data_IF_705124524221
#
_entry.id   IF_705124524221
#
_cell.length_a   1.000
_cell.length_b   1.000
_cell.length_c   1.000
_cell.angle_alpha   90.00
_cell.angle_beta   90.00
_cell.angle_gamma   90.00
#
_symmetry.space_group_name_H-M   'P 1'
#
loop_
_entity.id
_entity.type
_entity.pdbx_description
1 polymer ?
#
# COMPACT_ATOMS: atom_id res chain seq x y z
N UNK A 1 -8.31 -3.20 -5.73
CA UNK A 1 -7.35 -4.24 -5.87
C UNK A 1 -6.50 -4.13 -5.06
N UNK A 2 -6.27 -3.94 -4.51
CA UNK A 2 -4.76 -3.67 -3.56
C UNK A 2 -5.45 -3.63 -2.32
N UNK A 3 -6.36 -3.14 -1.66
CA UNK A 3 -7.33 -2.79 -0.42
C UNK A 3 -7.75 -4.01 -0.13
N UNK A 4 -8.92 -4.94 -1.60
CA UNK A 4 -9.43 -5.88 -1.09
C UNK A 4 -8.39 -6.97 -0.62
N UNK A 5 -7.27 -7.77 -1.17
CA UNK A 5 -6.36 -8.32 -0.76
C UNK A 5 -5.87 -8.37 0.32
N UNK A 6 -5.47 -7.37 0.81
CA UNK A 6 -5.01 -6.64 1.77
C UNK A 6 -5.81 -7.19 2.78
N UNK A 7 -6.92 -7.08 2.91
CA UNK A 7 -8.47 -7.15 4.26
C UNK A 7 -8.87 -8.60 4.07
N UNK A 8 -8.78 -9.44 2.88
CA UNK A 8 -8.48 -10.57 2.77
C UNK A 8 -7.05 -11.37 3.63
N UNK A 9 -5.78 -10.82 3.57
CA UNK A 9 -5.01 -11.62 3.85
C UNK A 9 -4.96 -11.58 5.31
N UNK A 10 -5.62 -9.73 5.54
CA UNK A 10 -5.95 -9.89 7.40
C UNK A 10 -6.69 -10.23 7.92
N UNK A 11 -7.16 -10.80 7.17
CA UNK A 11 -8.99 -11.13 7.60
C UNK A 11 -9.25 -12.54 9.41
N UNK A 12 -8.25 -13.35 9.04
CA UNK A 12 -8.36 -14.23 9.66
C UNK A 12 -7.33 -13.71 11.48
N UNK A 13 -6.40 -12.93 11.63
CA UNK A 13 -5.79 -12.36 12.18
C UNK A 13 -7.28 -11.07 12.79
N UNK A 14 -7.93 -10.49 12.25
CA UNK A 14 -8.97 -9.98 12.77
C UNK A 14 -10.20 -10.71 12.98
N UNK A 15 -10.57 -11.60 12.64
CA UNK A 15 -12.00 -12.55 13.17
C UNK A 15 -11.04 -12.89 14.39
N UNK A 16 -9.94 -13.56 14.63
CA UNK A 16 -9.55 -13.98 15.86
C UNK A 16 -9.02 -12.42 16.68
N UNK A 17 -8.62 -11.31 16.49
CA UNK A 17 -8.98 -10.27 17.45
C UNK A 17 -10.26 -9.82 17.74
N UNK A 18 -11.23 -10.35 16.57
CA UNK A 18 -13.23 -9.69 17.37
C UNK A 18 -13.36 -10.41 17.87
N UNK A 19 -13.17 -11.50 18.03
CA UNK A 19 -13.37 -12.61 19.10
C UNK A 19 -12.77 -12.73 20.49
N UNK A 20 -11.82 -12.57 20.83
CA UNK A 20 -10.93 -12.19 21.70
C UNK A 20 -11.74 -11.05 22.12
N UNK A 21 -12.03 -9.69 21.50
CA UNK A 21 -12.75 -8.72 22.10
C UNK A 21 -14.07 -8.86 22.56
N UNK A 22 -15.25 -9.43 21.99
CA UNK A 22 -16.02 -10.33 22.31
C UNK A 22 -16.06 -10.95 23.66
N UNK A 23 -15.23 -12.01 23.71
CA UNK A 23 -15.41 -12.78 24.61
C UNK A 23 -14.82 -12.31 26.04
N UNK A 24 -13.79 -10.91 26.01
CA UNK A 24 -13.24 -9.72 26.86
C UNK A 24 -14.86 -9.04 27.35
N UNK A 25 -15.25 -9.05 26.86
CA UNK A 25 -16.68 -7.60 26.94
C UNK A 25 -17.71 -8.47 27.07
N UNK A 26 -17.84 -10.16 26.85
CA UNK A 26 -19.05 -10.50 27.24
C UNK A 26 -20.47 -10.25 26.47
N UNK A 27 -19.58 -9.62 24.88
CA UNK A 27 -20.73 -9.35 23.20
C UNK A 27 -20.85 -11.09 23.38
N UNK A 28 -21.91 -11.55 22.99
CA UNK A 28 -22.45 -13.07 22.66
C UNK A 28 -21.84 -13.13 21.02
N UNK A 29 -21.76 -14.14 20.47
CA UNK A 29 -20.64 -14.57 19.50
C UNK A 29 -22.19 -15.87 18.97
N UNK A 30 -22.31 -15.50 17.64
CA UNK A 30 -23.17 -16.74 16.64
C UNK A 30 -22.27 -17.19 16.57
N UNK A 31 -21.84 -19.04 16.54
CA UNK A 31 -21.02 -20.23 15.48
C UNK A 31 -21.56 -20.59 14.33
N UNK A 32 -20.68 -20.96 13.02
CA UNK A 32 -21.49 -21.23 12.69
C UNK A 32 -21.08 -20.20 11.05
N UNK A 33 -20.79 -19.46 11.51
CA UNK A 33 -20.72 -17.67 10.17
C UNK A 33 -19.72 -18.14 9.37
N UNK A 34 -19.56 -18.29 8.29
CA UNK A 34 -18.83 -18.38 7.10
C UNK A 34 -17.59 -17.14 7.67
N UNK A 35 -16.20 -17.46 7.34
CA UNK A 35 -15.37 -16.68 7.54
C UNK A 35 -15.51 -15.80 6.26
N UNK A 36 -15.60 -15.76 4.85
CA UNK A 36 -15.00 -15.62 4.45
C UNK A 36 -13.64 -16.59 3.54
N UNK A 37 -12.88 -15.59 2.72
CA UNK A 37 -11.57 -16.47 1.81
C UNK A 37 -10.45 -15.46 3.22
N UNK A 38 -9.93 -16.68 3.92
CA UNK A 38 -9.05 -16.89 5.00
C UNK A 38 -7.33 -16.78 4.27
N UNK A 39 -6.21 -16.18 3.77
CA UNK A 39 -5.13 -16.38 3.53
C UNK A 39 -4.42 -17.21 4.75
N UNK A 40 -3.84 -18.59 4.44
CA UNK A 40 -2.99 -19.10 4.94
C UNK A 40 -1.96 -19.52 4.82
N UNK A 41 -0.82 -18.36 5.19
CA UNK A 41 0.38 -18.41 5.10
C UNK A 41 1.50 -19.55 4.63
N UNK A 42 1.04 -20.47 5.47
CA UNK A 42 1.78 -22.01 5.83
C UNK A 42 1.64 -22.93 4.29
N UNK A 43 0.63 -22.55 3.84
CA UNK A 43 -0.62 -23.24 1.91
C UNK A 43 0.01 -22.53 1.21
N UNK A 44 0.29 -21.08 1.30
CA UNK A 44 0.16 -20.57 0.60
C UNK A 44 -1.45 -20.81 -0.44
N UNK A 45 -2.41 -20.58 0.47
CA UNK A 45 -3.99 -20.77 -0.43
C UNK A 45 -4.93 -20.25 0.45
N UNK A 46 -6.06 -19.77 -0.51
CA UNK A 46 -7.14 -19.44 0.08
C UNK A 46 -7.96 -20.47 1.02
N UNK A 47 -8.35 -20.02 2.44
CA UNK A 47 -8.58 -20.94 2.66
C UNK A 47 -10.80 -20.43 3.43
N UNK A 48 -11.43 -20.89 4.24
CA UNK A 48 -12.55 -20.95 4.52
C UNK A 48 -12.97 -21.60 5.74
N UNK A 49 -13.59 -21.01 6.60
CA UNK A 49 -14.11 -21.83 7.82
C UNK A 49 -15.30 -20.96 8.57
N UNK A 50 -16.06 -21.92 9.05
CA UNK A 50 -16.74 -21.73 9.94
C UNK A 50 -16.36 -21.14 11.67
N UNK A 51 -16.43 -19.59 11.55
CA UNK A 51 -15.99 -19.22 12.60
C UNK A 51 -17.58 -18.81 13.68
N UNK A 52 -16.65 -18.03 14.86
CA UNK A 52 -18.22 -17.39 15.71
C UNK A 52 -17.59 -15.70 15.75
N UNK A 53 -18.86 -15.19 15.21
CA UNK A 53 -18.24 -13.91 15.03
C UNK A 53 -19.91 -13.18 15.81
N UNK A 54 -20.01 -11.96 16.08
CA UNK A 54 -20.74 -11.31 16.83
C UNK A 54 -21.50 -11.01 15.43
N UNK A 55 -22.96 -11.01 15.49
CA UNK A 55 -24.14 -10.81 14.33
C UNK A 55 -24.77 -9.33 14.94
N UNK A 56 -25.42 -8.58 14.04
CA UNK A 56 -25.92 -7.31 14.21
C UNK A 56 -27.43 -7.73 13.30
N UNK A 57 -28.42 -6.99 13.23
CA UNK A 57 -29.07 -6.64 11.98
C UNK A 57 -28.46 -6.31 10.92
N UNK A 58 -27.08 -6.18 10.52
CA UNK A 58 -26.83 -5.87 9.62
C UNK A 58 -25.79 -6.92 8.87
N UNK A 59 -25.58 -8.08 9.86
CA UNK A 59 -25.04 -8.87 9.47
C UNK A 59 -23.75 -9.27 10.95
N UNK A 60 -22.49 -10.14 9.85
CA UNK A 60 -21.43 -10.36 11.07
C UNK A 60 -20.42 -8.84 10.56
N UNK A 61 -20.25 -8.94 12.36
CA UNK A 61 -19.25 -7.70 12.66
C UNK A 61 -18.03 -8.29 12.78
N UNK A 62 -16.80 -7.86 12.17
CA UNK A 62 -15.42 -7.52 12.38
C UNK A 62 -14.35 -6.61 13.02
N UNK A 63 -14.09 -6.45 13.84
CA UNK A 63 -13.54 -5.34 14.53
C UNK A 63 -11.99 -4.89 13.65
N UNK A 64 -11.67 -3.95 14.00
CA UNK A 64 -10.09 -3.53 13.31
C UNK A 64 -9.56 -3.04 14.41
N UNK A 65 -8.35 -3.34 15.32
CA UNK A 65 -7.65 -2.57 16.32
C UNK A 65 -7.57 -0.99 16.05
N UNK A 66 -7.48 0.09 16.65
CA UNK A 66 -7.71 1.07 16.05
C UNK A 66 -5.95 1.80 16.09
N UNK A 67 -5.05 0.71 16.46
CA UNK A 67 -3.48 1.01 16.72
C UNK A 67 -3.52 0.68 15.44
N UNK A 68 -3.85 -0.19 14.28
CA UNK A 68 -3.43 -0.45 12.85
C UNK A 68 -4.38 0.76 12.01
N UNK A 69 -5.48 1.27 12.80
CA UNK A 69 -5.45 2.01 11.77
C UNK A 69 -5.23 3.06 11.45
N UNK A 70 -5.14 3.56 10.41
CA UNK A 70 -4.34 4.83 9.54
C UNK A 70 -5.54 6.01 8.49
N UNK A 71 -6.13 6.90 8.84
CA UNK A 71 -6.37 7.77 7.72
C UNK A 71 -5.27 8.01 6.31
N UNK A 72 -4.47 8.00 6.56
CA UNK A 72 -3.96 8.11 5.62
C UNK A 72 -2.86 6.85 4.75
N UNK A 73 -3.15 6.47 3.43
CA UNK A 73 -1.95 5.43 3.73
C UNK A 73 -0.26 6.14 3.28
N UNK A 74 0.45 5.37 3.53
CA UNK A 74 1.63 5.49 3.72
C UNK A 74 2.69 5.43 2.51
N UNK A 75 2.06 4.17 1.36
CA UNK A 75 2.57 3.98 0.39
C UNK A 75 1.62 5.50 -0.75
N UNK A 76 2.64 5.87 -1.38
CA UNK A 76 1.55 6.67 -2.85
C UNK A 76 2.28 6.74 -3.85
N UNK A 77 1.40 6.50 -5.05
CA UNK A 77 2.40 5.68 -6.22
C UNK A 77 2.28 7.26 -6.98
N UNK A 78 2.12 8.24 -6.81
CA UNK A 78 2.62 9.73 -7.12
C UNK A 78 3.27 10.10 -6.27
N UNK A 79 3.38 9.98 -5.57
CA UNK A 79 4.89 10.62 -4.25
C UNK A 79 5.69 10.05 -4.91
N UNK A 80 5.93 8.94 -5.08
CA UNK A 80 7.10 7.30 -5.72
C UNK A 80 7.41 7.67 -6.86
N UNK A 81 6.33 8.37 -7.82
CA UNK A 81 6.60 8.54 -9.24
C UNK A 81 7.54 9.93 -9.33
N UNK A 82 6.52 10.79 -8.45
CA UNK A 82 7.53 12.40 -8.87
C UNK A 82 8.77 12.40 -8.05
N UNK A 83 8.84 11.72 -7.09
CA UNK A 83 9.97 11.88 -6.00
C UNK A 83 11.21 11.22 -6.24
N UNK A 84 11.16 10.09 -6.49
CA UNK A 84 12.21 8.81 -6.31
C UNK A 84 12.30 8.47 -8.18
N UNK A 85 11.35 8.01 -8.85
CA UNK A 85 11.68 7.59 -10.19
C UNK A 85 11.84 8.71 -10.86
N UNK A 86 10.94 9.97 -11.13
CA UNK A 86 11.34 10.35 -12.06
C UNK A 86 12.58 11.51 -12.15
N UNK A 87 13.65 11.79 -10.54
CA UNK A 87 14.60 12.18 -10.31
C UNK A 87 15.65 11.04 -11.14
N UNK A 88 15.37 10.11 -10.82
CA UNK A 88 16.71 9.25 -11.38
C UNK A 88 16.39 9.57 -12.55
N UNK A 89 15.66 9.24 -13.58
CA UNK A 89 15.47 9.24 -14.99
C UNK A 89 15.80 10.66 -15.54
N UNK A 90 15.76 11.58 -14.81
CA UNK A 90 16.41 12.86 -15.06
C UNK A 90 17.61 12.95 -15.07
N UNK A 91 18.67 12.49 -13.82
CA UNK A 91 20.15 12.10 -13.63
C UNK A 91 20.47 11.03 -15.03
N UNK A 92 19.64 9.52 -15.22
CA UNK A 92 20.32 9.03 -16.26
C UNK A 92 19.81 10.02 -17.45
N UNK A 93 18.82 10.52 -17.98
CA UNK A 93 18.94 11.65 -19.13
C UNK A 93 19.61 12.54 -19.48
N UNK A 94 20.43 12.91 -18.71
CA UNK A 94 21.51 13.67 -18.16
C UNK A 94 22.84 13.16 -18.76
N UNK A 95 23.20 12.20 -17.96
CA UNK A 95 24.25 11.60 -18.52
C UNK A 95 24.36 11.08 -19.39
N UNK A 96 23.60 10.25 -19.93
CA UNK A 96 23.30 9.98 -21.22
C UNK A 96 22.92 10.87 -22.66
N UNK A 97 23.01 11.92 -22.53
CA UNK A 97 22.56 12.96 -22.94
C UNK A 97 21.54 13.47 -23.98
N UNK A 98 20.60 12.43 -24.04
CA UNK A 98 19.86 12.04 -24.74
C UNK A 98 19.13 13.35 -25.05
N UNK A 99 18.55 13.30 -26.58
CA UNK A 99 17.27 14.29 -26.99
C UNK A 99 16.77 14.47 -25.95
N UNK A 100 16.30 14.12 -24.90
CA UNK A 100 15.44 14.93 -23.66
C UNK A 100 16.41 16.39 -22.83
N UNK A 101 17.60 16.41 -22.97
CA UNK A 101 18.20 17.04 -22.60
C UNK A 101 18.48 18.90 -23.42
N UNK A 102 17.94 19.72 -22.33
CA UNK A 102 17.47 21.03 -22.99
C UNK A 102 18.99 21.81 -22.25
N UNK A 103 19.62 22.45 -23.16
CA UNK A 103 20.48 23.24 -23.00
C UNK A 103 19.99 25.19 -22.60
N UNK A 104 20.04 25.39 -21.49
CA UNK A 104 19.73 26.81 -21.10
C UNK A 104 21.01 27.86 -21.55
N UNK A 105 20.61 29.02 -21.99
CA UNK A 105 21.20 30.44 -22.14
C UNK A 105 22.51 30.43 -21.63
N UNK A 106 22.40 29.92 -20.22
CA UNK A 106 23.90 30.42 -19.51
C UNK A 106 24.98 29.20 -19.69
N UNK A 107 24.10 28.20 -20.69
CA UNK A 107 24.93 26.67 -20.87
C UNK A 107 24.74 25.92 -19.37
N UNK A 108 23.88 25.71 -18.82
CA UNK A 108 23.55 24.99 -18.09
C UNK A 108 23.00 23.65 -18.86
N UNK A 109 22.91 22.49 -18.51
CA UNK A 109 22.04 21.30 -18.92
C UNK A 109 20.84 21.22 -18.30
N UNK A 110 19.70 20.44 -18.76
CA UNK A 110 17.99 20.31 -17.78
C UNK A 110 17.49 19.00 -18.37
N UNK A 111 17.17 18.32 -17.61
CA UNK A 111 15.85 17.57 -18.28
C UNK A 111 14.46 17.80 -17.27
N UNK A 112 13.65 17.73 -17.70
CA UNK A 112 12.67 18.75 -17.14
C UNK A 112 11.83 17.45 -16.89
N UNK A 113 10.62 16.91 -15.60
CA UNK A 113 9.90 16.14 -15.47
C UNK A 113 8.55 16.45 -16.28
N UNK A 114 8.14 17.47 -16.97
CA UNK A 114 7.23 17.52 -18.05
C UNK A 114 7.68 16.53 -18.81
N UNK A 115 8.78 16.83 -19.17
CA UNK A 115 9.02 15.72 -20.63
C UNK A 115 9.13 14.57 -20.56
N UNK A 116 9.58 13.78 -19.30
CA UNK A 116 9.88 12.81 -18.87
C UNK A 116 8.44 11.97 -18.95
N UNK A 117 7.26 12.85 -18.10
CA UNK A 117 5.32 12.06 -18.05
C UNK A 117 5.35 12.57 -19.67
N UNK A 118 5.73 13.46 -20.26
CA UNK A 118 5.14 13.20 -21.69
C UNK A 118 5.70 11.97 -22.52
N UNK A 119 7.20 11.74 -22.55
CA UNK A 119 7.45 10.53 -23.26
C UNK A 119 6.98 9.08 -22.47
N UNK A 120 6.93 9.13 -21.26
CA UNK A 120 7.02 7.76 -20.36
C UNK A 120 5.89 7.37 -19.79
N UNK A 121 5.00 8.55 -19.76
CA UNK A 121 3.44 8.55 -19.18
C UNK A 121 3.37 8.69 -17.49
N UNK A 122 2.88 8.73 -16.89
CA UNK A 122 2.59 8.93 -15.50
C UNK A 122 1.63 7.75 -14.91
N UNK A 123 0.61 7.08 -15.59
CA UNK A 123 -0.35 5.91 -15.04
C UNK A 123 0.62 4.71 -14.27
N UNK A 124 -0.44 4.07 -14.14
CA UNK A 124 0.05 2.42 -13.31
C UNK A 124 0.65 1.70 -13.71
N UNK A 125 0.76 1.61 -15.10
CA UNK A 125 1.71 0.47 -16.24
C UNK A 125 3.00 1.31 -16.48
N UNK A 126 3.27 2.74 -16.37
CA UNK A 126 4.22 3.53 -17.17
C UNK A 126 5.24 3.46 -15.37
N UNK A 127 4.60 3.17 -14.20
CA UNK A 127 5.21 3.56 -13.00
C UNK A 127 5.81 2.07 -12.54
N UNK A 128 5.15 1.24 -13.01
CA UNK A 128 5.45 -0.47 -12.73
C UNK A 128 6.60 -0.75 -14.01
N UNK A 129 6.32 -0.44 -15.19
CA UNK A 129 7.47 -0.39 -16.18
C UNK A 129 9.23 0.20 -15.98
N UNK A 130 8.73 1.70 -15.20
CA UNK A 130 10.17 1.94 -14.37
C UNK A 130 10.80 1.50 -13.58
N UNK A 131 9.51 1.17 -12.47
CA UNK A 131 10.71 0.69 -11.98
C UNK A 131 11.14 -0.46 -11.84
N UNK A 132 10.28 -1.44 -12.75
CA UNK A 132 10.85 -2.94 -13.12
C UNK A 132 12.51 -2.65 -13.46
N UNK A 133 12.72 -1.20 -14.91
CA UNK A 133 13.52 -1.05 -15.11
C UNK A 133 14.94 -0.64 -14.07
N UNK A 134 14.57 -0.24 -13.04
CA UNK A 134 15.13 0.62 -11.73
C UNK A 134 15.02 0.08 -10.56
N UNK A 135 15.24 -1.31 -10.31
CA UNK A 135 14.05 -2.01 -9.07
C UNK A 135 14.61 -1.66 -8.13
N UNK A 136 16.19 -0.62 -7.24
CA UNK A 136 16.90 -0.22 -6.14
C UNK A 136 15.80 0.91 -5.96
N UNK A 137 15.27 2.05 -6.36
CA UNK A 137 14.42 2.97 -6.65
C UNK A 137 13.15 3.06 -5.69
N UNK A 138 12.67 1.64 -5.71
CA UNK A 138 11.36 1.08 -5.11
C UNK A 138 12.34 0.96 -3.14
N UNK A 139 13.51 0.05 -3.11
CA UNK A 139 13.88 -0.18 -1.94
C UNK A 139 14.29 0.81 -1.20
N UNK A 140 15.28 2.31 -1.90
CA UNK A 140 14.90 3.77 -1.36
C UNK A 140 13.83 4.30 -1.05
N UNK A 141 12.92 4.03 -1.79
CA UNK A 141 11.27 4.57 -1.22
C UNK A 141 10.94 3.54 -0.24
N UNK A 142 11.09 2.46 -0.13
CA UNK A 142 10.52 1.65 1.15
C UNK A 142 11.25 2.42 2.24
N UNK A 143 12.83 2.23 2.39
CA UNK A 143 13.51 3.13 3.47
C UNK A 143 13.35 4.19 4.21
N UNK A 144 12.34 4.59 3.19
CA UNK A 144 12.19 6.36 3.85
C UNK A 144 10.97 6.16 4.32
N UNK A 145 10.05 5.48 3.85
CA UNK A 145 8.45 5.59 4.41
C UNK A 145 8.77 4.17 5.83
N UNK A 146 9.63 3.66 6.24
CA UNK A 146 10.08 3.20 7.38
C UNK A 146 10.56 3.96 8.25
N UNK A 147 11.03 5.30 8.23
CA UNK A 147 11.33 6.00 8.77
C UNK A 147 10.43 6.98 9.04
N UNK A 148 9.40 7.27 8.60
CA UNK A 148 8.43 8.30 8.60
C UNK A 148 6.83 7.40 8.47
N UNK A 149 6.66 6.71 9.48
CA UNK A 149 5.56 5.81 9.20
C UNK A 149 3.97 6.96 9.41
N UNK A 150 3.13 6.61 9.04
CA UNK A 150 1.63 7.32 8.73
C UNK A 150 1.56 7.30 10.55
N UNK A 151 1.09 7.92 11.49
CA UNK A 151 0.46 7.82 13.05
C UNK A 151 -0.84 7.01 12.58
N UNK A 152 -0.67 5.86 13.66
CA UNK A 152 -2.09 5.67 13.88
C UNK A 152 -3.34 6.33 14.68
N UNK A 153 -4.76 6.04 14.30
CA UNK A 153 -6.12 6.87 14.91
C UNK A 153 -5.65 7.02 16.29
N UNK A 154 -5.82 8.31 17.14
CA UNK A 154 -5.05 8.31 18.25
C UNK A 154 -6.87 7.69 19.20
N UNK A 155 -5.93 6.77 20.33
CA UNK A 155 -7.12 6.34 21.45
C UNK A 155 -7.53 7.28 22.27
N UNK A 156 -7.59 8.24 21.87
CA UNK A 156 -8.43 9.45 22.87
C UNK A 156 -9.52 9.60 22.16
N UNK A 157 -10.73 9.14 22.40
CA UNK A 157 -11.86 9.51 21.72
C UNK A 157 -12.83 9.15 23.03
#
# INVERSE_FOLDING_TARGET
MISDAVCNILRGPLIRYTQDMCVHYGVPLTPGIDSGPIWNPQESKWDHALVSLPLTNYGKVILVPKLIVRSRLCYKSDEYYRYFILPQMQHEHLQARTSLVEVLQNGGERVTKKNLIKKYGKDKLSVVEQTVARPYIMDEYREQKKNSPSVPLSLDS
#
